data_IF_249899720492
#
_entry.id   IF_249899720492
#
_cell.length_a   1.000
_cell.length_b   1.000
_cell.length_c   1.000
_cell.angle_alpha   90.00
_cell.angle_beta   90.00
_cell.angle_gamma   90.00
#
_symmetry.space_group_name_H-M   'P 1'
#
loop_
_entity.id
_entity.type
_entity.pdbx_description
1 polymer ?
#
# COMPACT_ATOMS: atom_id res chain seq x y z
N UNK A 1 31.24 -11.38 -0.78
CA UNK A 1 31.36 -13.02 -1.98
C UNK A 1 29.94 -13.25 -1.65
N UNK A 2 29.50 -13.67 -2.47
CA UNK A 2 28.17 -14.39 -2.35
C UNK A 2 28.39 -16.09 -2.04
N UNK A 3 27.45 -16.48 -1.02
CA UNK A 3 27.81 -17.76 -1.00
C UNK A 3 27.33 -19.05 -1.52
N UNK A 4 27.55 -19.89 -1.95
CA UNK A 4 27.49 -21.07 -3.25
C UNK A 4 26.15 -20.72 -3.14
N UNK A 5 25.39 -21.13 -4.68
CA UNK A 5 23.76 -20.90 -4.78
C UNK A 5 23.24 -19.55 -4.94
N UNK A 6 23.78 -18.89 -3.97
CA UNK A 6 23.39 -17.37 -3.69
C UNK A 6 23.62 -16.53 -5.30
N UNK A 7 22.45 -15.45 -5.33
CA UNK A 7 22.61 -14.96 -6.53
C UNK A 7 22.74 -13.43 -6.48
N UNK A 8 23.26 -12.28 -7.05
CA UNK A 8 23.15 -10.71 -7.17
C UNK A 8 22.14 -10.19 -8.37
N UNK A 9 21.85 -9.32 -8.26
CA UNK A 9 20.89 -8.53 -9.20
C UNK A 9 20.99 -7.09 -8.72
N UNK A 10 21.36 -5.77 -9.35
CA UNK A 10 21.79 -4.84 -9.02
C UNK A 10 20.50 -4.05 -10.17
N UNK A 11 19.88 -3.23 -9.70
CA UNK A 11 18.64 -2.11 -10.29
C UNK A 11 19.40 -0.80 -10.27
N UNK A 12 20.26 -0.46 -10.82
CA UNK A 12 20.37 1.55 -10.83
C UNK A 12 19.67 2.60 -11.79
N UNK A 13 19.87 3.54 -11.30
CA UNK A 13 18.50 4.28 -11.90
C UNK A 13 18.98 5.73 -11.28
N UNK A 14 19.18 6.77 -12.16
CA UNK A 14 19.63 8.16 -12.53
C UNK A 14 18.60 8.91 -11.82
N UNK A 15 18.56 10.30 -10.94
CA UNK A 15 17.31 10.66 -11.42
C UNK A 15 17.96 12.16 -10.76
N UNK A 16 17.19 13.38 -11.04
CA UNK A 16 17.31 15.13 -10.48
C UNK A 16 16.67 15.09 -8.90
N UNK A 17 16.22 14.29 -8.25
CA UNK A 17 15.97 14.39 -6.98
C UNK A 17 16.96 14.14 -6.23
N UNK A 18 16.51 15.19 -4.87
CA UNK A 18 18.22 15.00 -3.70
C UNK A 18 18.27 13.70 -2.95
N UNK A 19 19.18 12.95 -2.72
CA UNK A 19 19.06 11.91 -2.44
C UNK A 19 18.73 11.69 -0.51
N UNK A 20 18.62 12.56 0.26
CA UNK A 20 18.10 12.71 1.64
C UNK A 20 16.84 12.52 0.94
N UNK A 21 16.21 12.95 0.42
CA UNK A 21 14.97 12.72 -0.49
C UNK A 21 13.95 11.43 -0.11
N UNK A 22 15.12 10.66 -1.50
CA UNK A 22 14.81 9.21 -2.25
C UNK A 22 15.12 8.44 -0.52
N UNK A 23 16.16 9.05 0.26
CA UNK A 23 15.79 8.22 1.51
C UNK A 23 14.88 7.91 2.45
N UNK A 24 14.49 9.64 2.44
CA UNK A 24 13.14 9.49 2.97
C UNK A 24 11.87 9.29 3.38
N UNK A 25 11.75 8.80 1.67
CA UNK A 25 10.53 8.41 1.21
C UNK A 25 10.84 6.86 1.34
N UNK A 26 12.05 5.66 0.97
CA UNK A 26 12.27 4.73 1.65
C UNK A 26 12.11 4.24 3.44
N UNK A 27 12.76 5.58 4.27
CA UNK A 27 12.66 5.06 5.15
C UNK A 27 11.20 4.97 6.31
N UNK A 28 10.29 5.64 5.28
CA UNK A 28 8.87 5.68 5.79
C UNK A 28 7.93 4.21 5.54
N UNK A 29 8.20 3.67 5.87
CA UNK A 29 7.40 1.71 5.72
C UNK A 29 6.14 1.83 5.56
N UNK A 30 5.40 2.79 6.50
CA UNK A 30 3.94 2.80 6.37
C UNK A 30 3.34 3.60 5.49
N UNK A 31 4.38 4.41 4.82
CA UNK A 31 3.90 5.19 3.68
C UNK A 31 3.73 3.95 1.91
N UNK A 32 4.56 2.84 2.16
CA UNK A 32 4.75 2.20 1.00
C UNK A 32 3.80 1.99 0.53
N UNK A 33 2.64 1.37 1.22
CA UNK A 33 1.45 0.83 0.13
C UNK A 33 0.39 2.10 -0.42
N UNK A 34 1.13 3.24 -0.21
CA UNK A 34 0.63 4.17 -1.07
C UNK A 34 1.58 4.38 -2.12
N UNK A 35 2.66 4.57 -1.91
CA UNK A 35 4.23 5.09 -2.69
C UNK A 35 4.10 3.62 -3.66
N UNK A 36 4.34 2.97 -2.94
CA UNK A 36 4.62 1.24 -4.04
C UNK A 36 3.52 0.70 -4.41
N UNK A 37 3.46 0.58 -5.60
CA UNK A 37 2.75 -0.05 -6.41
C UNK A 37 2.86 -1.81 -6.14
N UNK A 38 3.56 -2.46 -6.29
CA UNK A 38 3.32 -3.71 -5.45
C UNK A 38 3.23 -4.12 -4.29
N UNK A 39 3.66 -2.88 -3.04
CA UNK A 39 3.17 -3.17 -1.79
C UNK A 39 1.67 -3.04 -1.73
N UNK A 40 1.00 -3.96 -0.78
CA UNK A 40 -0.18 -4.02 -0.63
C UNK A 40 -0.83 -2.81 0.68
N UNK A 41 0.61 -3.84 1.57
CA UNK A 41 0.14 -3.69 3.24
C UNK A 41 1.60 -3.74 4.04
N UNK A 42 1.86 -3.39 4.59
CA UNK A 42 3.38 -3.00 5.45
C UNK A 42 2.48 -2.96 7.00
N UNK A 43 2.51 -3.88 7.60
CA UNK A 43 2.68 -3.79 9.16
C UNK A 43 4.19 -3.97 10.17
N UNK A 44 4.26 -2.93 10.87
CA UNK A 44 5.38 -2.80 11.52
C UNK A 44 5.55 -3.23 12.85
N UNK A 45 5.85 -4.60 13.40
CA UNK A 45 6.23 -5.34 14.19
C UNK A 45 7.46 -5.00 15.59
N UNK A 46 8.19 -4.22 15.04
CA UNK A 46 9.18 -3.77 16.09
C UNK A 46 10.24 -2.41 15.44
N UNK A 47 10.51 -1.29 16.26
CA UNK A 47 11.26 0.11 16.03
C UNK A 47 11.75 -0.31 17.39
N UNK A 48 13.79 -0.13 16.45
CA UNK A 48 14.54 0.31 17.23
C UNK A 48 15.58 1.87 16.58
N UNK A 49 16.66 1.61 17.36
CA UNK A 49 17.43 2.78 17.13
C UNK A 49 17.85 2.37 15.43
N UNK A 50 17.82 3.30 14.59
CA UNK A 50 18.32 3.05 13.36
C UNK A 50 17.40 1.50 12.55
N UNK A 51 17.10 0.63 12.95
CA UNK A 51 16.38 -1.06 12.83
C UNK A 51 14.82 -0.93 13.24
N UNK A 52 14.71 -1.49 11.86
CA UNK A 52 12.85 -1.92 11.96
C UNK A 52 12.75 -2.93 11.26
N UNK A 53 11.87 -3.89 12.23
CA UNK A 53 11.10 -4.92 11.71
C UNK A 53 9.91 -5.24 11.28
N UNK A 54 8.94 -5.50 10.30
CA UNK A 54 7.94 -5.37 9.57
C UNK A 54 7.34 -6.81 8.86
N UNK A 55 6.46 -6.70 8.57
CA UNK A 55 5.61 -7.86 7.49
C UNK A 55 5.57 -7.16 6.46
N UNK A 56 5.46 -7.59 5.60
CA UNK A 56 4.96 -6.53 4.08
C UNK A 56 4.25 -7.39 3.51
N UNK A 57 3.15 -7.36 2.68
CA UNK A 57 2.01 -8.10 1.53
C UNK A 57 2.01 -7.14 0.50
N UNK A 58 2.42 -7.46 -0.72
CA UNK A 58 2.96 -7.41 -1.93
C UNK A 58 2.66 -8.65 -2.80
N UNK A 59 2.44 -7.92 -4.18
CA UNK A 59 1.80 -8.35 -5.40
C UNK A 59 3.23 -8.92 -5.87
N UNK A 60 3.43 -9.89 -6.14
CA UNK A 60 4.33 -10.83 -6.76
C UNK A 60 3.61 -11.91 -7.92
N UNK A 61 4.03 -11.67 -9.33
CA UNK A 61 3.64 -12.74 -10.11
C UNK A 61 2.07 -12.13 -10.04
N UNK A 62 1.58 -11.49 -10.15
CA UNK A 62 -0.44 -11.40 -9.96
C UNK A 62 -0.91 -11.62 -8.73
N UNK A 63 -0.33 -12.54 -7.76
CA UNK A 63 -0.95 -12.73 -6.39
C UNK A 63 0.14 -11.90 -5.26
N UNK A 64 -0.48 -12.20 -4.20
CA UNK A 64 -0.36 -11.50 -2.65
C UNK A 64 0.10 -12.49 -2.22
N UNK A 65 1.93 -12.08 -1.88
CA UNK A 65 2.54 -12.64 -1.25
C UNK A 65 3.12 -11.98 0.35
N UNK A 66 3.38 -12.34 1.37
CA UNK A 66 4.14 -12.26 2.39
C UNK A 66 5.35 -12.88 2.75
N UNK A 67 6.12 -11.56 3.42
CA UNK A 67 7.73 -12.15 4.07
C UNK A 67 7.73 -11.14 5.10
N UNK A 68 8.36 -11.46 6.46
CA UNK A 68 9.22 -10.43 6.90
C UNK A 68 10.16 -10.45 7.15
N UNK A 69 10.49 -8.81 7.36
CA UNK A 69 12.08 -7.93 6.72
C UNK A 69 12.32 -7.25 8.25
N UNK A 70 13.48 -7.34 7.97
CA UNK A 70 14.35 -6.77 9.02
C UNK A 70 15.21 -5.94 8.27
N UNK A 71 15.11 -4.60 8.87
CA UNK A 71 16.27 -3.65 7.89
C UNK A 71 17.15 -2.45 8.96
N UNK A 72 17.86 -2.11 8.61
CA UNK A 72 18.78 -0.95 9.24
C UNK A 72 19.17 -0.05 8.34
N UNK A 73 18.63 1.29 8.98
CA UNK A 73 18.27 2.68 8.18
C UNK A 73 19.53 3.53 8.80
N UNK A 74 20.20 3.79 8.16
CA UNK A 74 21.21 4.68 8.03
C UNK A 74 21.77 6.22 7.31
N UNK A 75 20.83 6.83 7.85
CA UNK A 75 20.75 8.55 7.78
C UNK A 75 22.06 9.32 7.42
N UNK A 76 22.87 8.93 7.79
CA UNK A 76 24.45 9.62 7.64
C UNK A 76 25.28 9.53 6.23
N UNK A 77 24.98 7.99 6.27
CA UNK A 77 25.42 7.28 4.53
C UNK A 77 24.55 7.56 3.87
N UNK A 78 22.96 7.74 3.99
CA UNK A 78 21.59 7.12 3.42
C UNK A 78 21.50 6.27 2.48
N UNK A 79 22.15 5.13 3.42
CA UNK A 79 21.60 3.91 3.65
C UNK A 79 20.81 2.69 4.18
N UNK A 80 19.92 2.14 3.40
CA UNK A 80 18.98 1.09 3.86
C UNK A 80 19.57 -0.14 3.75
N UNK A 81 19.72 -1.14 4.75
CA UNK A 81 20.17 -2.40 4.55
C UNK A 81 18.67 -3.57 5.23
N UNK A 82 18.47 -4.25 3.77
CA UNK A 82 17.16 -5.37 4.99
C UNK A 82 17.54 -6.83 4.56
N UNK A 83 17.15 -7.07 5.20
CA UNK A 83 16.97 -9.20 5.24
C UNK A 83 15.54 -9.47 5.08
N UNK A 84 15.44 -10.78 4.57
CA UNK A 84 13.86 -11.33 5.08
C UNK A 84 14.26 -12.42 6.19
N UNK A 85 13.77 -12.19 6.88
CA UNK A 85 14.06 -13.08 8.12
C UNK A 85 12.88 -14.17 8.03
N UNK A 86 11.90 -14.21 7.72
CA UNK A 86 10.63 -15.28 7.61
C UNK A 86 10.50 -15.47 5.53
N UNK A 87 10.84 -16.14 4.75
CA UNK A 87 10.57 -16.04 3.52
C UNK A 87 9.89 -17.40 3.22
N UNK A 88 9.21 -17.26 1.66
CA UNK A 88 8.54 -18.11 1.59
C UNK A 88 8.82 -19.24 0.44
N UNK A 89 8.62 -20.35 0.11
CA UNK A 89 9.05 -21.35 -0.96
C UNK A 89 8.52 -20.13 -2.36
N UNK A 90 9.28 -20.09 -3.65
CA UNK A 90 10.52 -21.29 -3.86
C UNK A 90 11.81 -19.65 -3.08
N UNK A 91 11.71 -18.93 -2.47
CA UNK A 91 12.68 -18.32 -2.05
C UNK A 91 12.73 -18.88 -0.36
N UNK A 92 14.71 -19.34 -0.66
CA UNK A 92 15.36 -19.77 0.36
C UNK A 92 15.86 -18.74 1.12
N UNK A 93 16.28 -17.52 0.52
CA UNK A 93 16.77 -16.48 1.58
C UNK A 93 16.63 -15.28 0.44
N UNK A 94 16.93 -13.94 1.12
CA UNK A 94 16.71 -12.82 0.26
C UNK A 94 16.76 -11.62 1.11
N UNK A 95 17.59 -10.91 0.48
CA UNK A 95 17.89 -9.50 1.15
C UNK A 95 18.41 -8.22 0.59
N UNK A 96 19.22 -7.44 1.24
CA UNK A 96 19.65 -6.44 -0.27
C UNK A 96 20.40 -5.15 0.20
N UNK A 97 20.25 -4.00 -0.29
CA UNK A 97 20.58 -2.65 -0.05
C UNK A 97 19.95 -1.54 -0.37
N UNK A 98 19.19 -0.72 -0.42
CA UNK A 98 19.43 0.62 -1.19
C UNK A 98 20.44 1.58 -0.48
N UNK A 99 20.70 2.34 -1.85
CA UNK A 99 21.74 3.06 -1.57
C UNK A 99 21.96 4.57 -2.20
N UNK A 100 21.86 5.96 -1.81
CA UNK A 100 21.15 6.99 -2.28
C UNK A 100 22.38 7.56 -2.53
N UNK A 101 23.34 7.59 -3.54
CA UNK A 101 24.78 8.40 -3.65
C UNK A 101 24.34 9.50 -5.00
N UNK A 102 24.34 11.11 -3.89
CA UNK A 102 24.16 12.36 -4.50
C UNK A 102 25.93 12.50 -4.90
N UNK A 103 25.94 13.31 -6.28
CA UNK A 103 26.98 13.99 -6.75
C UNK A 103 27.04 15.26 -6.88
N UNK A 104 25.48 16.21 -6.86
CA UNK A 104 25.95 17.78 -7.16
C UNK A 104 24.92 17.97 -8.36
N UNK A 105 25.03 17.00 -9.00
CA UNK A 105 24.14 17.10 -10.52
C UNK A 105 22.61 16.23 -10.25
N UNK A 106 22.64 15.48 -9.15
CA UNK A 106 21.54 14.90 -8.51
C UNK A 106 21.85 13.00 -7.86
N UNK A 107 21.62 12.35 -8.44
CA UNK A 107 21.48 11.16 -7.18
C UNK A 107 21.16 9.90 -8.43
N UNK A 108 22.55 8.73 -7.68
CA UNK A 108 22.14 7.36 -8.67
C UNK A 108 21.17 6.56 -7.57
N UNK A 109 20.27 6.30 -7.19
CA UNK A 109 19.42 5.15 -6.69
C UNK A 109 20.37 3.60 -7.14
N UNK A 110 20.62 2.76 -6.04
CA UNK A 110 21.49 1.80 -6.34
C UNK A 110 20.41 0.80 -5.77
N UNK A 111 19.64 0.17 -6.22
CA UNK A 111 19.21 -1.25 -5.48
C UNK A 111 19.53 -2.75 -5.84
N UNK A 112 20.11 -3.19 -4.20
CA UNK A 112 20.69 -4.44 -4.68
C UNK A 112 19.91 -5.50 -4.46
N UNK A 113 19.76 -6.71 -4.87
CA UNK A 113 19.38 -7.76 -4.27
C UNK A 113 19.83 -9.13 -3.82
N UNK A 114 20.45 -9.71 -2.72
CA UNK A 114 21.17 -10.61 -2.99
C UNK A 114 19.94 -11.85 -2.39
N UNK A 115 19.94 -13.34 -3.16
CA UNK A 115 18.64 -14.10 -2.62
C UNK A 115 19.15 -15.24 -3.47
N UNK A 116 18.51 -16.32 -2.79
CA UNK A 116 18.60 -17.76 -3.11
C UNK A 116 17.75 -18.74 -2.94
N UNK A 117 17.21 -19.40 -4.35
CA UNK A 117 16.28 -20.29 -4.03
C UNK A 117 16.19 -21.72 -3.44
N UNK A 118 14.93 -21.85 -3.24
CA UNK A 118 15.14 -23.62 -2.71
C UNK A 118 15.15 -24.92 -3.62
N UNK A 119 14.52 -24.33 -4.73
CA UNK A 119 15.37 -25.66 -5.95
C UNK A 119 15.59 -24.01 -6.94
N UNK A 120 16.66 -24.19 -7.88
CA UNK A 120 17.26 -23.87 -9.09
C UNK A 120 16.17 -23.51 -10.35
N UNK A 121 15.95 -24.26 -10.28
CA UNK A 121 15.07 -24.14 -11.16
C UNK A 121 13.55 -23.20 -11.52
N UNK A 122 13.53 -22.78 -10.38
CA UNK A 122 12.58 -21.24 -9.70
C UNK A 122 13.42 -19.91 -10.17
N UNK A 123 14.69 -19.91 -10.52
CA UNK A 123 15.03 -18.65 -10.27
C UNK A 123 15.24 -17.97 -11.59
N UNK A 124 14.29 -18.17 -12.75
CA UNK A 124 14.08 -17.46 -14.23
C UNK A 124 13.62 -16.77 -13.48
N UNK A 125 11.45 -17.30 -13.07
CA UNK A 125 10.81 -16.86 -12.59
C UNK A 125 10.82 -15.64 -11.49
N UNK A 126 12.06 -16.04 -10.27
CA UNK A 126 12.32 -15.47 -9.11
C UNK A 126 12.80 -13.93 -9.57
N UNK A 127 13.80 -13.88 -10.59
CA UNK A 127 14.79 -12.76 -11.16
C UNK A 127 13.84 -12.11 -12.19
N UNK A 128 12.56 -12.74 -13.14
CA UNK A 128 11.55 -11.73 -13.70
C UNK A 128 10.59 -11.34 -12.46
N UNK A 129 9.87 -11.75 -11.48
CA UNK A 129 9.24 -10.87 -10.76
C UNK A 129 10.23 -10.27 -9.78
N UNK A 130 11.66 -9.85 -9.93
CA UNK A 130 12.36 -9.62 -8.92
C UNK A 130 12.58 -7.92 -9.42
N UNK A 131 12.92 -8.24 -11.13
CA UNK A 131 12.64 -6.91 -11.83
C UNK A 131 11.90 -6.11 -12.20
N UNK A 132 10.84 -6.92 -12.66
CA UNK A 132 9.78 -6.53 -12.49
C UNK A 132 9.19 -5.68 -11.38
N UNK A 133 9.37 -6.37 -9.78
CA UNK A 133 8.85 -4.81 -8.52
C UNK A 133 10.20 -3.88 -8.72
N UNK A 134 11.17 -4.50 -8.72
CA UNK A 134 12.67 -3.09 -8.70
C UNK A 134 11.72 -2.30 -9.76
N UNK A 135 11.65 -2.17 -10.44
CA UNK A 135 11.56 -1.24 -11.89
C UNK A 135 10.34 -0.47 -11.32
N UNK A 136 9.17 -1.09 -10.60
CA UNK A 136 8.26 -0.67 -10.47
C UNK A 136 8.21 0.38 -9.13
N UNK A 137 8.81 0.12 -8.12
CA UNK A 137 9.06 0.93 -6.82
C UNK A 137 10.02 1.86 -7.40
N UNK A 138 11.68 1.99 -8.12
CA UNK A 138 12.19 2.77 -8.62
C UNK A 138 11.64 3.72 -9.00
N UNK A 139 10.66 3.43 -10.45
CA UNK A 139 9.98 4.71 -11.14
C UNK A 139 9.23 5.09 -9.90
N UNK A 140 8.42 4.47 -9.29
CA UNK A 140 7.09 4.98 -8.26
C UNK A 140 8.54 6.42 -7.24
N UNK A 141 9.25 5.61 -6.73
CA UNK A 141 9.98 6.21 -5.92
C UNK A 141 10.45 7.35 -6.61
N UNK A 142 11.25 7.56 -7.64
CA UNK A 142 11.80 8.63 -8.39
C UNK A 142 10.60 10.31 -8.97
N UNK A 143 9.53 8.92 -9.24
CA UNK A 143 8.07 10.06 -9.70
C UNK A 143 8.04 10.75 -8.48
N UNK A 144 7.89 10.61 -7.52
CA UNK A 144 7.54 11.46 -6.08
C UNK A 144 8.43 12.17 -5.50
N UNK A 145 9.66 12.02 -5.54
CA UNK A 145 10.72 12.60 -5.15
C UNK A 145 11.42 13.68 -6.18
N UNK A 146 11.28 13.73 -7.29
CA UNK A 146 11.38 14.43 -8.40
C UNK A 146 10.31 15.76 -8.29
N UNK A 147 9.26 15.72 -7.59
CA UNK A 147 7.99 16.54 -7.09
C UNK A 147 8.74 17.61 -6.20
N UNK A 148 8.29 19.21 -6.75
CA UNK A 148 8.86 20.70 -6.44
C UNK A 148 8.21 20.75 -4.89
N UNK A 149 7.14 19.63 -4.50
CA UNK A 149 6.69 19.78 -3.10
C UNK A 149 6.92 18.97 -2.09
N UNK A 150 7.45 19.01 -0.78
CA UNK A 150 8.25 18.07 -0.04
C UNK A 150 7.08 16.77 -0.17
N UNK A 151 7.71 15.49 -0.25
CA UNK A 151 6.83 14.49 0.14
C UNK A 151 5.94 14.12 1.15
N UNK A 152 6.08 14.98 2.26
CA UNK A 152 4.75 15.19 3.70
C UNK A 152 3.45 15.80 3.35
N UNK A 153 3.93 16.90 1.89
CA UNK A 153 2.66 17.83 1.64
C UNK A 153 2.23 16.76 0.48
N UNK A 154 2.82 15.52 -0.17
CA UNK A 154 1.95 14.73 -1.16
C UNK A 154 1.44 13.81 -0.76
N UNK A 155 2.14 13.07 0.21
CA UNK A 155 1.89 11.60 0.73
C UNK A 155 1.13 12.15 2.23
N UNK A 156 -0.28 11.72 2.95
CA UNK A 156 -0.76 11.94 4.02
C UNK A 156 -1.91 11.38 4.49
N UNK A 157 -2.30 11.06 5.79
CA UNK A 157 -3.04 10.22 6.39
C UNK A 157 -4.24 10.79 7.07
N UNK A 158 -4.96 10.59 7.27
CA UNK A 158 -6.31 10.95 7.54
C UNK A 158 -7.14 10.09 8.53
N UNK A 159 -8.22 10.11 9.12
CA UNK A 159 -9.02 8.80 9.51
C UNK A 159 -10.09 9.57 10.39
N UNK A 160 -11.38 8.96 10.32
CA UNK A 160 -12.25 8.90 10.76
C UNK A 160 -13.15 7.81 11.73
N UNK A 161 -13.51 7.95 12.91
CA UNK A 161 -13.88 6.84 14.10
C UNK A 161 -15.53 7.12 14.06
N UNK A 162 -16.38 6.00 13.86
CA UNK A 162 -17.83 6.31 14.23
C UNK A 162 -18.19 5.14 15.24
N UNK A 163 -19.12 5.12 15.77
CA UNK A 163 -19.49 4.63 17.09
C UNK A 163 -20.60 3.72 16.19
N UNK A 164 -20.44 2.29 16.47
CA UNK A 164 -21.50 1.55 15.61
C UNK A 164 -22.17 0.17 16.89
N UNK A 165 -23.23 0.01 16.68
CA UNK A 165 -23.79 -0.65 17.72
C UNK A 165 -23.13 -2.40 18.00
N UNK A 166 -22.63 -2.57 16.52
CA UNK A 166 -21.82 -3.95 16.72
C UNK A 166 -20.21 -3.72 15.59
N UNK A 167 -18.96 -4.01 16.61
CA UNK A 167 -17.88 -4.46 15.52
C UNK A 167 -18.21 -5.58 14.06
N UNK A 168 -18.56 -6.23 15.41
CA UNK A 168 -18.48 -7.50 14.51
C UNK A 168 -19.53 -7.31 13.49
N UNK A 169 -21.02 -7.01 12.98
CA UNK A 169 -21.76 -6.36 11.71
C UNK A 169 -21.26 -5.76 11.20
N UNK A 170 -20.62 -4.59 11.29
CA UNK A 170 -19.96 -3.41 10.70
C UNK A 170 -18.74 -4.19 10.23
N UNK A 171 -17.87 -5.25 10.44
CA UNK A 171 -17.29 -5.82 9.75
C UNK A 171 -17.81 -7.00 8.89
N UNK A 172 -18.78 -8.07 9.02
CA UNK A 172 -19.10 -8.58 7.91
C UNK A 172 -20.09 -7.22 6.96
N UNK A 173 -19.97 -6.52 7.22
CA UNK A 173 -21.26 -5.47 6.03
C UNK A 173 -19.61 -4.88 5.12
N UNK A 174 -18.70 -4.50 5.54
CA UNK A 174 -17.69 -3.92 4.98
C UNK A 174 -16.72 -5.01 4.05
N UNK A 175 -16.87 -6.45 4.73
CA UNK A 175 -15.90 -7.32 3.89
C UNK A 175 -17.13 -7.77 3.12
N UNK A 176 -18.25 -7.96 2.91
CA UNK A 176 -19.27 -8.34 2.15
C UNK A 176 -19.66 -7.34 1.23
N UNK A 177 -18.42 -6.59 0.49
CA UNK A 177 -18.79 -5.46 -0.38
C UNK A 177 -19.47 -6.18 -2.06
N UNK A 178 -20.03 -7.47 -2.31
CA UNK A 178 -20.12 -7.90 -3.42
C UNK A 178 -21.78 -7.73 -3.25
N UNK A 179 -22.40 -7.17 -1.96
CA UNK A 179 -23.61 -7.21 -1.66
C UNK A 179 -23.73 -5.24 -1.21
N UNK A 180 -22.53 -5.04 -1.41
CA UNK A 180 -22.68 -3.06 -1.73
C UNK A 180 -23.60 -2.40 -2.62
N UNK A 181 -23.68 -3.64 -4.18
CA UNK A 181 -24.44 -2.48 -5.06
C UNK A 181 -25.95 -2.60 -4.30
N UNK A 182 -26.45 -3.45 -3.49
CA UNK A 182 -28.27 -3.67 -3.17
C UNK A 182 -28.36 -2.77 -1.67
N UNK A 183 -26.71 -2.51 -1.02
CA UNK A 183 -26.58 -1.71 0.30
C UNK A 183 -26.51 -0.13 0.14
N UNK A 184 -25.71 0.27 -0.62
CA UNK A 184 -25.24 1.53 -0.79
C UNK A 184 -25.71 2.07 -1.70
N UNK A 185 -26.47 3.22 -1.75
CA UNK A 185 -27.04 4.25 -3.21
C UNK A 185 -26.02 4.65 -4.33
N UNK A 186 -24.50 4.61 -4.00
CA UNK A 186 -23.59 5.42 -4.77
C UNK A 186 -22.75 4.07 -5.65
N UNK A 187 -23.17 3.11 -5.44
CA UNK A 187 -22.65 1.82 -5.73
C UNK A 187 -23.47 1.50 -7.11
N UNK A 188 -23.26 1.02 -8.31
CA UNK A 188 -24.04 0.63 -9.21
C UNK A 188 -23.06 -1.20 -9.24
N UNK A 189 -22.55 -1.33 -8.81
CA UNK A 189 -21.76 -2.60 -9.42
C UNK A 189 -20.28 -3.19 -8.24
N UNK A 190 -20.44 -4.20 -7.97
CA UNK A 190 -19.00 -4.59 -7.44
C UNK A 190 -18.65 -6.21 -7.94
N UNK A 191 -18.13 -6.58 -8.74
CA UNK A 191 -17.00 -7.45 -8.52
C UNK A 191 -16.06 -8.27 -7.96
N UNK A 192 -16.24 -9.05 -6.68
CA UNK A 192 -15.33 -10.04 -6.20
C UNK A 192 -14.79 -11.17 -6.38
N UNK A 193 -13.66 -11.20 -6.58
CA UNK A 193 -12.96 -11.98 -6.39
C UNK A 193 -12.46 -13.05 -4.53
N UNK A 194 -11.76 -13.68 -3.89
CA UNK A 194 -11.28 -14.14 -3.29
C UNK A 194 -10.80 -15.07 -2.98
N UNK A 195 -9.19 -15.46 -2.63
CA UNK A 195 -8.56 -16.32 -2.50
C UNK A 195 -8.28 -16.06 -0.47
N UNK A 196 -7.55 -17.69 -0.24
CA UNK A 196 -7.27 -17.74 1.07
C UNK A 196 -6.11 -17.24 1.20
N UNK A 197 -5.47 -16.43 2.05
CA UNK A 197 -4.44 -16.04 2.10
C UNK A 197 -3.02 -17.07 1.73
N UNK A 198 -3.49 -18.33 1.70
CA UNK A 198 -2.19 -18.93 1.68
C UNK A 198 -1.37 -19.69 3.06
N UNK A 199 -0.38 -19.86 2.83
CA UNK A 199 0.61 -20.35 3.62
C UNK A 199 1.30 -19.04 4.58
N UNK A 200 0.82 -18.71 5.55
CA UNK A 200 1.38 -17.90 6.33
C UNK A 200 1.23 -17.89 7.72
N UNK A 201 2.05 -16.72 8.90
CA UNK A 201 1.89 -17.16 10.29
C UNK A 201 0.60 -17.21 10.53
N UNK A 202 0.82 -18.10 12.04
CA UNK A 202 -0.73 -18.44 12.68
C UNK A 202 -1.73 -17.45 12.86
N UNK A 203 -1.05 -15.66 12.84
CA UNK A 203 -2.09 -14.72 12.57
C UNK A 203 -2.84 -14.24 11.25
N UNK A 204 -2.31 -14.58 10.34
CA UNK A 204 -2.57 -14.72 8.72
C UNK A 204 -3.27 -15.58 8.66
N UNK A 205 -3.54 -16.73 9.25
CA UNK A 205 -4.52 -18.28 8.23
C UNK A 205 -5.51 -17.88 8.37
N UNK A 206 -6.26 -17.47 9.17
CA UNK A 206 -8.03 -17.26 8.93
C UNK A 206 -8.45 -15.58 7.77
N UNK A 207 -7.05 -15.08 7.21
CA UNK A 207 -7.06 -13.55 6.71
C UNK A 207 -7.49 -14.15 4.93
N UNK A 208 -8.43 -13.49 4.62
CA UNK A 208 -9.22 -13.89 3.03
C UNK A 208 -8.55 -12.69 2.13
N UNK A 209 -7.50 -12.94 1.61
CA UNK A 209 -7.10 -12.05 0.01
C UNK A 209 -8.05 -11.88 -0.82
N UNK A 210 -8.86 -10.29 -1.19
CA UNK A 210 -10.02 -9.70 -2.21
C UNK A 210 -9.45 -8.94 -2.89
N UNK A 211 -9.75 -9.20 -4.12
CA UNK A 211 -10.13 -8.38 -5.77
C UNK A 211 -10.71 -8.17 -5.66
N UNK A 212 -11.23 -6.47 -5.41
CA UNK A 212 -12.65 -5.91 -5.57
C UNK A 212 -12.15 -4.95 -6.59
N UNK A 213 -13.69 -5.00 -7.72
CA UNK A 213 -13.77 -3.58 -8.44
C UNK A 213 -15.14 -3.50 -8.69
N UNK A 214 -15.06 -2.15 -8.30
CA UNK A 214 -16.36 -1.37 -8.28
C UNK A 214 -16.27 -0.05 -8.96
N UNK A 215 -18.17 -0.05 -9.53
CA UNK A 215 -18.61 0.79 -9.95
C UNK A 215 -19.40 1.82 -9.34
N UNK A 216 -18.70 2.98 -9.14
CA UNK A 216 -19.31 4.09 -8.33
C UNK A 216 -20.26 4.93 -9.07
N UNK A 217 -21.46 5.75 -8.69
CA UNK A 217 -22.18 6.73 -9.60
C UNK A 217 -21.73 8.10 -9.02
N UNK A 218 -21.39 8.86 -9.78
CA UNK A 218 -20.71 10.22 -9.02
C UNK A 218 -22.43 11.51 -8.90
N UNK A 219 -22.47 12.07 -8.55
CA UNK A 219 -23.47 13.05 -8.52
C UNK A 219 -24.28 13.89 -9.71
N UNK A 220 -23.26 13.70 -10.50
CA UNK A 220 -23.23 14.27 -11.89
C UNK A 220 -23.92 12.72 -12.92
N UNK A 221 -24.23 11.97 -12.59
CA UNK A 221 -24.27 10.35 -13.47
C UNK A 221 -23.50 9.96 -13.76
N UNK A 222 -22.06 10.43 -13.75
CA UNK A 222 -20.78 9.73 -14.09
C UNK A 222 -20.52 8.67 -13.08
N UNK A 223 -19.37 7.79 -14.17
CA UNK A 223 -19.35 6.41 -12.85
C UNK A 223 -17.91 6.80 -13.24
N UNK A 224 -17.79 6.00 -11.64
CA UNK A 224 -16.05 6.04 -11.61
C UNK A 224 -16.22 4.43 -11.25
N UNK A 225 -14.54 3.79 -11.90
CA UNK A 225 -14.30 2.39 -11.55
C UNK A 225 -13.18 2.80 -10.53
N UNK A 226 -13.41 2.05 -9.81
CA UNK A 226 -11.78 1.81 -8.70
C UNK A 226 -11.74 0.13 -8.96
N UNK A 227 -10.43 -0.24 -8.09
CA UNK A 227 -10.40 -1.96 -8.31
C UNK A 227 -9.01 -1.22 -7.24
N UNK A 228 -9.42 -2.78 -6.29
CA UNK A 228 -8.36 -2.80 -4.82
C UNK A 228 -8.31 -4.25 -4.11
N UNK A 229 -7.39 -4.47 -4.14
CA UNK A 229 -6.89 -5.51 -3.39
C UNK A 229 -7.45 -5.41 -2.03
N UNK A 230 -7.69 -6.23 -1.14
CA UNK A 230 -8.30 -6.34 0.30
C UNK A 230 -7.40 -7.55 0.93
N UNK A 231 -6.82 -7.54 2.33
CA UNK A 231 -6.60 -8.28 3.31
C UNK A 231 -7.48 -7.91 4.65
N UNK A 232 -8.50 -8.95 4.78
CA UNK A 232 -8.94 -9.04 5.64
C UNK A 232 -9.01 -10.24 6.44
N UNK A 233 -9.04 -9.33 7.83
CA UNK A 233 -8.68 -10.36 9.06
C UNK A 233 -10.53 -10.18 9.74
N UNK A 234 -10.56 -11.60 10.12
CA UNK A 234 -11.93 -11.77 10.55
C UNK A 234 -12.60 -11.12 11.52
N UNK A 235 -13.37 -10.03 11.79
CA UNK A 235 -13.69 -9.37 13.05
C UNK A 235 -12.88 -8.17 13.39
N UNK A 236 -11.85 -8.24 12.92
CA UNK A 236 -11.02 -7.31 13.42
C UNK A 236 -10.34 -5.99 12.84
N UNK A 237 -9.92 -6.14 11.00
CA UNK A 237 -9.60 -5.15 9.78
C UNK A 237 -9.10 -5.72 8.96
N UNK A 238 -9.86 -4.68 7.57
CA UNK A 238 -9.78 -5.04 6.30
C UNK A 238 -8.57 -3.43 5.96
N UNK A 239 -7.60 -3.85 5.45
CA UNK A 239 -6.93 -3.09 4.59
C UNK A 239 -6.71 -2.92 3.56
N UNK A 240 -6.69 -2.24 2.58
CA UNK A 240 -6.95 -2.23 0.94
C UNK A 240 -5.60 -1.15 0.76
N UNK A 241 -5.23 -1.84 -0.61
CA UNK A 241 -4.75 -0.73 -1.84
C UNK A 241 -5.94 -0.66 -3.16
N UNK A 242 -5.74 0.62 -3.48
CA UNK A 242 -6.15 1.12 -4.71
C UNK A 242 -5.39 0.61 -5.95
N UNK A 243 -5.58 -0.21 -6.46
CA UNK A 243 -4.81 -0.62 -8.13
C UNK A 243 -5.50 0.28 -9.25
N UNK A 244 -6.65 1.21 -8.93
CA UNK A 244 -6.62 2.25 -9.75
C UNK A 244 -7.55 3.32 -8.86
N UNK A 245 -6.02 4.36 -8.74
CA UNK A 245 -7.19 5.36 -7.82
C UNK A 245 -7.37 5.97 -8.35
N UNK A 246 -8.21 7.15 -7.67
CA UNK A 246 -9.36 7.85 -8.10
C UNK A 246 -8.22 9.25 -9.27
N UNK A 247 -8.70 9.70 -10.18
CA UNK A 247 -7.31 10.69 -10.81
C UNK A 247 -6.51 11.53 -10.07
N UNK A 248 -6.85 12.51 -9.03
CA UNK A 248 -5.71 12.90 -8.62
C UNK A 248 -4.87 13.05 -7.55
N UNK A 249 -4.89 11.34 -7.76
CA UNK A 249 -3.81 10.31 -6.88
C UNK A 249 -3.04 9.46 -7.34
N UNK A 250 -2.06 9.42 -7.18
CA UNK A 250 -0.49 8.20 -7.91
C UNK A 250 -0.82 7.12 -6.88
N UNK A 251 -1.28 7.16 -6.16
CA UNK A 251 -1.84 6.01 -5.51
C UNK A 251 -2.67 6.27 -3.99
N UNK A 252 -3.40 5.18 -3.47
CA UNK A 252 -4.25 5.16 -2.57
C UNK A 252 -4.17 3.96 -1.39
N UNK A 253 -4.09 3.72 -0.50
CA UNK A 253 -4.63 2.70 0.26
C UNK A 253 -5.42 3.20 1.69
N UNK A 254 -5.93 2.30 2.33
CA UNK A 254 -6.92 2.54 3.98
C UNK A 254 -6.78 1.51 4.78
N UNK A 255 -7.26 1.37 5.27
CA UNK A 255 -7.84 0.41 6.27
C UNK A 255 -9.14 0.84 7.34
N UNK A 256 -10.13 -0.42 7.18
CA UNK A 256 -10.91 -0.54 8.15
C UNK A 256 -10.16 -1.21 9.79
N UNK A 257 -10.38 -0.62 10.82
CA UNK A 257 -10.14 -1.21 12.10
C UNK A 257 -11.75 -1.45 12.88
N UNK A 258 -11.96 -2.84 13.19
CA UNK A 258 -13.10 -2.79 14.04
C UNK A 258 -13.22 -3.06 15.09
N UNK A 259 -13.69 -2.26 16.45
CA UNK A 259 -13.24 -2.51 17.49
C UNK A 259 -14.86 -3.10 18.35
N UNK A 260 -15.34 -2.71 19.44
CA UNK A 260 -17.01 -3.66 20.50
C UNK A 260 -17.95 -2.77 19.40
N UNK A 261 -17.37 -1.49 19.66
CA UNK A 261 -18.70 -0.64 19.51
C UNK A 261 -17.97 0.51 18.44
N UNK A 262 -17.35 0.49 18.15
CA UNK A 262 -16.22 1.61 17.15
C UNK A 262 -15.88 0.74 15.91
N UNK A 263 -15.79 2.00 14.81
CA UNK A 263 -14.98 1.24 13.86
C UNK A 263 -14.32 2.50 13.07
N UNK A 264 -13.13 2.78 12.79
CA UNK A 264 -12.25 3.43 12.36
C UNK A 264 -11.67 3.33 10.77
N UNK A 265 -11.86 4.08 9.76
CA UNK A 265 -11.50 4.32 8.66
C UNK A 265 -10.58 5.26 8.16
N UNK A 266 -9.37 4.46 7.79
CA UNK A 266 -8.20 5.14 7.55
C UNK A 266 -7.73 5.30 6.41
N UNK A 267 -7.32 6.52 5.78
CA UNK A 267 -7.08 6.56 4.13
C UNK A 267 -5.20 7.04 4.46
N UNK A 268 -4.75 6.52 3.52
CA UNK A 268 -3.17 7.28 3.18
C UNK A 268 -3.56 7.69 1.34
N UNK A 269 -2.75 8.59 1.34
CA UNK A 269 -3.08 8.70 -0.01
C UNK A 269 -1.69 9.50 -0.47
N UNK A 270 -1.22 9.54 -1.93
CA UNK A 270 -0.23 10.16 -2.70
C UNK A 270 -0.99 10.83 -3.91
N UNK A 271 -1.06 11.96 -4.06
CA UNK A 271 -1.19 13.30 -4.78
C UNK A 271 -0.63 13.09 -6.16
N UNK A 272 -1.02 13.01 -7.52
CA UNK A 272 -0.15 13.82 -8.15
C UNK A 272 -0.37 14.80 -8.51
N UNK A 273 0.48 15.86 -8.44
CA UNK A 273 0.59 17.08 -8.46
C UNK A 273 0.66 17.31 -9.80
N UNK A 274 0.39 17.00 -10.79
CA UNK A 274 0.53 17.19 -12.33
C UNK A 274 -0.86 17.43 -12.79
N UNK A 275 -1.52 16.46 -11.58
CA UNK A 275 -3.50 16.51 -12.34
C UNK A 275 -4.50 17.09 -11.43
N UNK A 276 -3.73 18.33 -10.79
CA UNK A 276 -4.30 18.93 -9.77
C UNK A 276 -4.91 19.90 -10.18
N UNK A 277 -4.50 20.56 -11.25
CA UNK A 277 -5.07 21.48 -12.06
C UNK A 277 -6.49 21.08 -13.00
N UNK A 278 -6.06 20.13 -13.61
CA UNK A 278 -6.76 19.57 -14.43
C UNK A 278 -8.45 18.76 -13.75
N UNK A 279 -7.89 17.96 -12.36
CA UNK A 279 -9.21 17.58 -11.73
C UNK A 279 -10.35 19.06 -10.87
N UNK A 280 -9.32 19.87 -10.54
CA UNK A 280 -9.49 20.82 -9.68
C UNK A 280 -9.69 22.14 -10.07
N UNK A 281 -8.94 22.35 -11.61
CA UNK A 281 -9.16 23.60 -11.96
C UNK A 281 -8.23 24.38 -12.34
N UNK A 282 -8.10 25.56 -12.78
CA UNK A 282 -7.03 26.52 -13.38
C UNK A 282 -6.51 27.09 -12.07
N UNK A 283 -5.14 26.83 -11.65
CA UNK A 283 -5.11 27.50 -10.10
C UNK A 283 -5.25 26.78 -9.01
N UNK A 284 -5.62 25.61 -8.61
CA UNK A 284 -5.51 24.58 -7.97
C UNK A 284 -4.30 24.44 -7.16
N UNK A 285 -3.89 24.59 -6.13
CA UNK A 285 -2.95 23.80 -5.23
C UNK A 285 -2.87 22.75 -4.86
N UNK A 286 -2.05 21.76 -4.23
CA UNK A 286 -1.51 20.49 -4.21
C UNK A 286 -2.57 20.87 -2.47
N UNK A 287 -2.77 21.60 -1.81
CA UNK A 287 -2.92 22.19 -0.35
C UNK A 287 -4.84 21.80 -0.62
N UNK A 288 -5.16 22.85 -2.14
CA UNK A 288 -6.77 22.39 -2.36
C UNK A 288 -6.73 20.88 -2.59
N UNK A 289 -5.93 20.33 -2.95
CA UNK A 289 -6.02 18.95 -3.15
C UNK A 289 -5.64 18.15 -2.13
N UNK A 290 -5.14 18.35 -1.04
CA UNK A 290 -5.09 17.94 0.25
C UNK A 290 -6.97 18.31 0.67
N UNK A 291 -7.06 19.45 1.01
CA UNK A 291 -8.76 19.32 1.44
C UNK A 291 -9.60 18.70 0.59
N UNK A 292 -9.73 19.07 -0.33
CA UNK A 292 -11.03 18.24 -1.22
C UNK A 292 -10.92 16.84 -1.12
N UNK A 293 -9.77 16.36 -1.33
CA UNK A 293 -9.02 14.64 -0.90
C UNK A 293 -9.81 14.12 0.38
N UNK A 294 -9.34 15.07 1.63
CA UNK A 294 -9.72 14.55 2.98
C UNK A 294 -11.15 14.45 3.12
N UNK A 295 -11.83 15.47 2.49
CA UNK A 295 -13.68 16.08 2.39
C UNK A 295 -13.93 14.40 1.61
N UNK A 296 -13.84 14.74 0.29
CA UNK A 296 -14.32 13.17 -0.38
C UNK A 296 -14.55 12.12 -0.09
N UNK A 297 -13.54 11.51 0.09
CA UNK A 297 -12.74 9.78 0.63
C UNK A 297 -13.34 10.09 2.36
N UNK A 298 -13.37 10.94 3.03
CA UNK A 298 -13.74 10.69 4.52
C UNK A 298 -15.74 10.82 4.58
N UNK A 299 -15.93 11.79 3.92
CA UNK A 299 -17.62 11.76 3.09
C UNK A 299 -17.94 10.70 2.69
N UNK A 300 -17.36 9.72 1.68
CA UNK A 300 -17.50 8.57 1.04
C UNK A 300 -17.36 7.39 1.63
N UNK A 301 -16.13 7.07 2.79
CA UNK A 301 -16.08 6.40 4.26
C UNK A 301 -17.16 6.62 5.00
N UNK A 302 -17.57 7.60 5.50
CA UNK A 302 -18.46 7.74 6.63
C UNK A 302 -19.59 7.32 6.17
N UNK A 303 -20.56 7.98 5.01
CA UNK A 303 -21.49 7.46 4.71
C UNK A 303 -21.36 5.82 4.79
N UNK A 304 -20.58 5.15 3.71
CA UNK A 304 -20.15 3.53 4.03
C UNK A 304 -20.55 3.56 5.52
N UNK A 305 -20.22 3.79 6.51
CA UNK A 305 -19.81 3.33 8.00
C UNK A 305 -21.59 3.74 8.75
N UNK A 306 -22.05 4.78 8.06
CA UNK A 306 -23.58 4.75 8.04
C UNK A 306 -24.32 3.62 7.86
N UNK A 307 -24.00 3.54 6.94
CA UNK A 307 -25.07 2.40 6.49
C UNK A 307 -24.51 0.95 6.81
N UNK A 308 -23.24 0.81 7.39
CA UNK A 308 -22.83 -0.33 8.58
C UNK A 308 -23.53 -0.25 9.46
N UNK A 309 -23.69 0.65 10.37
CA UNK A 309 -24.21 1.19 11.79
C UNK A 309 -26.10 0.93 11.58
N UNK A 310 -26.21 1.13 10.45
CA UNK A 310 -28.04 0.91 10.33
C UNK A 310 -28.05 -0.63 9.92
N UNK A 311 -27.20 -1.14 9.31
CA UNK A 311 -27.74 -2.55 9.05
C UNK A 311 -27.68 -4.05 10.19
N UNK A 312 -26.73 -3.12 11.56
CA UNK A 312 -26.69 -3.63 12.35
C UNK A 312 -27.90 -4.04 13.14
N UNK A 313 -29.47 -3.44 13.22
CA UNK A 313 -30.16 -2.99 14.08
C UNK A 313 -29.76 -2.83 14.78
N UNK A 314 -30.85 -2.49 16.07
CA UNK A 314 -30.32 -1.85 17.65
C UNK A 314 -29.54 -2.69 18.62
N UNK A 315 -28.55 -2.44 19.06
CA UNK A 315 -27.33 -3.00 19.65
C UNK A 315 -28.73 -3.79 21.28
N UNK A 316 -28.53 -5.02 21.21
CA UNK A 316 -28.74 -6.23 22.04
C UNK A 316 -28.91 -6.09 23.09
#
# INVERSE_FOLDING_TARGET
MSRPGEHRVVHTLRTQAPARRLYELVARVEDWPAVFEPTVHVQVLERGPGTERFRIWARVGGRVKTWTSRRTLDPDTLRVTFRQELTQPPIASMGGSWEFRGDGDGTEVVLTHDFAAVDEAALPGLREALDANSGKELAALVALAERRQPPEELVFTFEDTLRVPSGDDAYAFIERSDLWQERLPHVRKVTLTEEAAGTGPAETRDMTVQDMTMETVTTDGGTHTTRSIRLCVPARSIVYKQLVPPALLSGHCGAWTFGEDTVTARHTVAIDPARVEEVLGKGATVADARTHLREVLGANSRATLRHAAAAAGPAS
#
